data_IF_715872556449
#
_entry.id   IF_715872556449
#
_cell.length_a   1.000
_cell.length_b   1.000
_cell.length_c   1.000
_cell.angle_alpha   90.00
_cell.angle_beta   90.00
_cell.angle_gamma   90.00
#
_symmetry.space_group_name_H-M   'P 1'
#
loop_
_entity.id
_entity.type
_entity.pdbx_description
1 polymer ?
#
# COMPACT_ATOMS: atom_id res chain seq x y z
N UNK A 1 -11.45 -58.50 -26.60
CA UNK A 1 -9.88 -58.37 -26.18
C UNK A 1 -10.61 -56.73 -26.41
N UNK A 2 -9.72 -56.27 -25.17
CA UNK A 2 -9.59 -55.34 -24.40
C UNK A 2 -8.53 -54.22 -24.57
N UNK A 3 -8.29 -53.19 -25.02
CA UNK A 3 -7.18 -52.32 -24.38
C UNK A 3 -7.94 -50.86 -24.49
N UNK A 4 -7.97 -50.46 -23.34
CA UNK A 4 -8.38 -49.00 -22.46
C UNK A 4 -7.55 -48.54 -22.20
N UNK A 5 -6.75 -47.22 -22.78
CA UNK A 5 -5.81 -46.21 -22.14
C UNK A 5 -6.24 -44.80 -22.00
N UNK A 6 -6.09 -44.89 -20.40
CA UNK A 6 -6.41 -43.44 -19.41
C UNK A 6 -4.94 -43.10 -19.35
N UNK A 7 -4.98 -41.58 -19.64
CA UNK A 7 -3.93 -40.38 -19.29
C UNK A 7 -4.74 -40.42 -17.97
N UNK A 8 -3.83 -40.44 -16.66
CA UNK A 8 -3.43 -39.77 -15.79
C UNK A 8 -2.93 -38.37 -15.42
N UNK A 9 -3.14 -37.75 -15.15
CA UNK A 9 -2.80 -36.26 -15.16
C UNK A 9 -2.22 -36.01 -13.74
N UNK A 10 -0.84 -36.12 -13.40
CA UNK A 10 -1.06 -35.97 -12.02
C UNK A 10 -1.34 -34.88 -10.98
N UNK A 11 -1.46 -35.18 -10.13
CA UNK A 11 -2.35 -34.29 -8.88
C UNK A 11 -1.40 -34.64 -7.18
N UNK A 12 -0.25 -34.37 -7.33
CA UNK A 12 0.92 -34.47 -6.43
C UNK A 12 1.73 -33.08 -6.16
N UNK A 13 1.26 -32.27 -6.25
CA UNK A 13 1.86 -31.25 -6.21
C UNK A 13 1.27 -30.03 -4.75
N UNK A 14 0.28 -30.19 -4.12
CA UNK A 14 -0.70 -29.74 -3.01
C UNK A 14 -0.35 -30.44 -1.91
N UNK A 15 0.48 -31.47 -1.34
CA UNK A 15 0.15 -32.01 -0.17
C UNK A 15 1.51 -31.44 0.67
N UNK A 16 2.74 -31.57 0.08
CA UNK A 16 3.92 -31.28 0.39
C UNK A 16 3.86 -30.33 0.97
N UNK A 17 3.57 -28.83 0.97
CA UNK A 17 3.25 -27.97 1.76
C UNK A 17 3.26 -27.73 2.98
N UNK A 18 1.83 -27.95 3.29
CA UNK A 18 1.13 -27.95 4.54
C UNK A 18 1.81 -28.82 5.71
N UNK A 19 2.14 -30.05 4.99
CA UNK A 19 3.26 -31.12 6.03
C UNK A 19 4.20 -30.56 7.08
N UNK A 20 5.12 -29.97 5.77
CA UNK A 20 6.68 -29.14 6.29
C UNK A 20 6.22 -28.03 7.18
N UNK A 21 4.92 -27.17 6.77
CA UNK A 21 4.54 -26.11 8.19
C UNK A 21 4.23 -26.72 9.21
N UNK A 22 3.08 -27.40 9.59
CA UNK A 22 2.80 -28.43 10.60
C UNK A 22 4.07 -28.83 11.45
N UNK A 23 4.85 -29.69 11.31
CA UNK A 23 6.48 -29.87 11.45
C UNK A 23 6.64 -29.01 12.73
N UNK A 24 7.12 -27.80 11.48
CA UNK A 24 7.94 -26.96 12.25
C UNK A 24 7.10 -25.81 13.35
N UNK A 25 5.56 -25.85 13.33
CA UNK A 25 5.31 -25.48 13.88
C UNK A 25 5.11 -26.59 15.64
N UNK A 26 5.22 -27.63 15.57
CA UNK A 26 5.56 -28.50 16.64
C UNK A 26 6.90 -28.22 16.98
N UNK A 27 7.57 -28.22 16.72
CA UNK A 27 9.32 -28.20 17.31
C UNK A 27 9.59 -26.39 17.99
N UNK A 28 8.88 -25.50 17.29
CA UNK A 28 8.54 -24.45 18.03
C UNK A 28 7.68 -24.25 19.84
N UNK A 29 6.84 -25.12 19.54
CA UNK A 29 6.25 -25.19 20.76
C UNK A 29 6.74 -25.85 22.14
N UNK A 30 7.62 -27.17 21.29
CA UNK A 30 8.37 -27.62 22.13
C UNK A 30 9.76 -26.85 22.81
N UNK A 31 10.25 -26.13 22.19
CA UNK A 31 11.44 -25.66 22.71
C UNK A 31 10.93 -24.03 23.97
N UNK A 32 9.63 -23.80 23.41
CA UNK A 32 9.06 -22.76 24.49
C UNK A 32 8.71 -23.63 25.68
N UNK A 33 8.93 -24.71 26.35
CA UNK A 33 8.07 -25.56 27.05
C UNK A 33 9.54 -25.67 28.08
N UNK A 34 10.61 -25.63 27.48
CA UNK A 34 11.85 -25.80 28.42
C UNK A 34 12.82 -24.58 29.40
N UNK A 35 12.34 -23.17 28.29
CA UNK A 35 12.55 -22.01 28.95
C UNK A 35 12.05 -21.41 30.02
N UNK A 36 10.78 -21.66 30.50
CA UNK A 36 10.08 -21.29 31.37
C UNK A 36 10.03 -21.54 32.88
N UNK A 37 10.75 -22.71 33.12
CA UNK A 37 11.57 -22.88 34.54
C UNK A 37 12.70 -21.73 35.28
N UNK A 38 13.31 -21.05 34.86
CA UNK A 38 14.30 -20.21 35.60
C UNK A 38 13.73 -18.88 35.59
N UNK A 39 12.80 -18.69 36.11
CA UNK A 39 12.68 -17.24 36.90
C UNK A 39 12.09 -17.25 38.11
N UNK A 40 13.08 -16.06 38.80
CA UNK A 40 12.80 -16.63 40.21
C UNK A 40 11.32 -15.65 40.84
N UNK A 41 10.91 -15.64 42.28
CA UNK A 41 9.84 -14.69 42.21
C UNK A 41 10.67 -14.19 43.31
N UNK A 42 10.69 -12.40 42.68
CA UNK A 42 10.75 -11.34 43.92
C UNK A 42 11.22 -10.47 42.97
N UNK A 43 10.58 -9.39 42.11
CA UNK A 43 11.30 -8.29 42.04
C UNK A 43 9.42 -7.66 41.35
N UNK A 44 9.01 -6.81 42.22
CA UNK A 44 7.96 -5.24 42.17
C UNK A 44 7.08 -5.23 40.95
N UNK A 45 6.51 -4.87 40.78
CA UNK A 45 4.99 -4.54 40.16
C UNK A 45 5.51 -3.00 39.35
N UNK A 46 5.81 -2.80 38.53
CA UNK A 46 6.08 -1.96 37.63
C UNK A 46 5.34 -2.15 36.56
N UNK A 47 3.88 -2.43 35.63
CA UNK A 47 3.66 -2.40 34.69
C UNK A 47 3.22 -1.01 34.01
N UNK A 48 4.47 -0.82 33.29
CA UNK A 48 4.74 -0.04 31.95
C UNK A 48 5.61 -1.19 30.76
N UNK A 49 4.48 -1.56 30.33
CA UNK A 49 5.04 -2.37 29.03
C UNK A 49 6.85 -2.53 28.64
N UNK A 50 7.15 -3.55 29.09
CA UNK A 50 9.14 -3.88 29.19
C UNK A 50 8.97 -4.15 26.99
N UNK A 51 8.94 -3.26 26.33
CA UNK A 51 8.76 -2.88 24.98
C UNK A 51 10.28 -2.16 24.78
N UNK A 52 11.47 -3.02 24.78
CA UNK A 52 12.90 -2.18 24.06
C UNK A 52 12.50 -0.43 23.12
N UNK A 53 12.69 0.35 23.85
CA UNK A 53 13.19 1.72 22.91
C UNK A 53 13.06 1.01 21.42
N UNK A 54 13.70 0.35 20.66
CA UNK A 54 13.87 0.27 19.61
C UNK A 54 12.21 0.45 18.99
N UNK A 55 11.36 -0.66 19.46
CA UNK A 55 10.13 -1.13 19.11
C UNK A 55 9.00 -0.47 19.28
N UNK A 56 9.26 0.38 19.99
CA UNK A 56 8.83 1.87 20.34
C UNK A 56 8.68 3.03 19.19
N UNK A 57 10.21 3.04 19.00
CA UNK A 57 10.42 4.15 17.97
C UNK A 57 10.07 3.12 16.77
N UNK A 58 9.69 2.30 16.39
CA UNK A 58 9.49 1.61 14.93
C UNK A 58 8.09 1.46 14.80
N UNK A 59 7.37 1.68 16.09
CA UNK A 59 5.84 1.37 15.83
C UNK A 59 5.21 2.89 15.80
N UNK A 60 5.94 4.08 16.19
CA UNK A 60 5.51 5.04 16.20
C UNK A 60 6.14 5.74 14.65
N UNK A 61 6.84 5.46 14.62
CA UNK A 61 7.25 6.13 12.97
C UNK A 61 6.46 5.44 11.87
N UNK A 62 5.97 4.39 12.34
CA UNK A 62 5.30 3.41 10.90
C UNK A 62 3.92 3.88 11.10
N UNK A 63 3.38 4.24 12.19
CA UNK A 63 1.76 4.29 12.58
C UNK A 63 1.95 5.96 11.81
N UNK A 64 2.61 6.88 12.05
CA UNK A 64 2.81 8.25 11.54
C UNK A 64 2.80 8.59 10.32
N UNK A 65 3.92 7.81 9.86
CA UNK A 65 4.35 7.31 8.22
C UNK A 65 3.08 7.04 7.47
N UNK A 66 2.45 5.70 8.06
CA UNK A 66 0.87 5.43 7.39
C UNK A 66 0.09 6.18 7.34
N UNK A 67 -0.40 7.10 8.82
CA UNK A 67 -1.61 8.18 8.99
C UNK A 67 -0.78 9.40 8.29
N UNK A 68 0.34 10.10 7.98
CA UNK A 68 0.45 11.23 7.33
C UNK A 68 0.32 10.68 5.59
N UNK A 69 0.12 9.83 5.55
CA UNK A 69 0.48 9.33 3.76
C UNK A 69 -1.32 9.17 3.67
N UNK A 70 -1.85 8.57 4.34
CA UNK A 70 -3.40 8.63 4.14
C UNK A 70 -3.96 9.52 4.33
N UNK A 71 -3.49 10.74 4.92
CA UNK A 71 -4.21 12.34 5.22
C UNK A 71 -3.61 12.73 4.30
N UNK A 72 -2.64 13.15 3.38
CA UNK A 72 -1.90 13.60 1.86
C UNK A 72 -2.63 13.10 0.72
N UNK A 73 -3.21 12.11 0.69
CA UNK A 73 -3.90 11.50 -0.15
C UNK A 73 -4.86 11.36 -0.18
N UNK A 74 -5.97 11.53 0.83
CA UNK A 74 -7.70 12.43 1.23
C UNK A 74 -7.30 13.65 1.07
N UNK A 75 -6.35 14.52 1.00
CA UNK A 75 -6.18 15.91 0.77
C UNK A 75 -6.32 15.94 -1.04
N UNK A 76 -5.73 15.08 -1.55
CA UNK A 76 -5.70 15.06 -2.60
C UNK A 76 -7.28 14.56 -3.25
N UNK A 77 -7.51 13.71 -2.81
CA UNK A 77 -9.31 13.19 -3.88
C UNK A 77 -10.06 13.87 -3.34
N UNK A 78 -10.38 14.67 -1.79
CA UNK A 78 -11.18 15.48 -1.61
C UNK A 78 -11.02 16.92 -1.55
N UNK A 79 -10.14 17.44 -1.51
CA UNK A 79 -9.61 18.71 -2.33
C UNK A 79 -9.08 19.37 -3.08
N UNK A 80 -7.98 18.65 -3.56
CA UNK A 80 -7.25 19.40 -4.77
C UNK A 80 -7.92 19.12 -5.85
N UNK A 81 -8.77 17.39 -6.28
CA UNK A 81 -9.17 17.33 -7.24
C UNK A 81 -10.27 18.03 -8.10
N UNK A 82 -11.27 18.17 -6.91
CA UNK A 82 -12.31 18.41 -7.22
C UNK A 82 -12.18 20.26 -7.71
N UNK A 83 -11.46 20.64 -7.09
CA UNK A 83 -10.46 22.57 -7.32
C UNK A 83 -9.99 22.31 -8.87
N UNK A 84 -8.88 20.97 -8.97
CA UNK A 84 -8.72 20.99 -10.19
C UNK A 84 -9.76 20.78 -11.60
N UNK A 85 -10.43 20.43 -10.88
CA UNK A 85 -11.88 20.39 -11.99
C UNK A 85 -12.70 21.29 -12.47
N UNK A 86 -12.82 22.02 -11.91
CA UNK A 86 -13.25 23.94 -11.64
C UNK A 86 -12.27 24.50 -12.73
N UNK A 87 -11.15 24.08 -12.86
CA UNK A 87 -10.15 25.10 -13.79
C UNK A 87 -10.46 24.88 -15.48
N UNK A 88 -10.31 25.94 -16.53
CA UNK A 88 -9.84 25.35 -17.41
C UNK A 88 -9.31 24.59 -17.91
N UNK A 89 -9.83 22.94 -19.06
CA UNK A 89 -8.73 21.91 -19.26
C UNK A 89 -7.31 22.29 -19.32
N UNK A 90 -6.89 22.89 -20.38
CA UNK A 90 -5.21 23.19 -20.09
C UNK A 90 -5.00 23.43 -19.58
N UNK A 91 -5.16 24.34 -18.01
CA UNK A 91 -4.83 25.00 -16.99
C UNK A 91 -4.55 23.91 -16.26
N UNK A 92 -5.76 23.23 -16.19
CA UNK A 92 -6.16 21.81 -15.21
C UNK A 92 -5.31 20.48 -15.77
N UNK A 93 -4.48 20.12 -16.38
CA UNK A 93 -4.20 19.41 -16.99
C UNK A 93 -2.26 19.42 -17.12
N UNK A 94 -1.99 20.55 -16.71
CA UNK A 94 -0.50 21.04 -16.88
C UNK A 94 -0.74 21.36 -14.86
N UNK A 95 -1.49 21.43 -14.30
CA UNK A 95 -1.00 21.42 -12.63
C UNK A 95 -1.28 20.59 -12.11
N UNK A 96 -2.14 19.31 -12.60
CA UNK A 96 -2.21 17.88 -12.38
C UNK A 96 -0.78 17.35 -12.57
N UNK A 97 -0.30 17.52 -14.05
CA UNK A 97 1.21 17.38 -14.56
C UNK A 97 2.20 17.53 -13.83
N UNK A 98 2.63 19.03 -13.02
CA UNK A 98 3.47 19.46 -12.10
C UNK A 98 3.45 18.92 -10.96
N UNK A 99 2.22 18.79 -10.67
CA UNK A 99 1.45 17.86 -9.04
C UNK A 99 2.51 16.55 -8.84
N UNK A 100 2.31 15.70 -10.24
CA UNK A 100 2.32 14.63 -10.52
C UNK A 100 3.35 14.18 -10.62
N UNK A 101 4.58 14.66 -11.11
CA UNK A 101 6.14 15.28 -11.49
C UNK A 101 6.84 15.25 -10.13
N UNK A 102 6.26 15.69 -9.32
CA UNK A 102 6.99 15.92 -7.91
C UNK A 102 6.77 14.43 -7.06
N UNK A 103 5.03 14.12 -6.99
CA UNK A 103 5.30 12.99 -5.87
C UNK A 103 5.34 11.64 -6.62
N UNK A 104 5.05 11.62 -8.06
CA UNK A 104 6.28 10.32 -8.22
C UNK A 104 7.68 9.76 -7.97
N UNK A 105 8.07 10.78 -7.96
CA UNK A 105 9.10 10.76 -7.54
C UNK A 105 9.57 10.48 -6.32
N UNK A 106 8.95 11.00 -5.33
CA UNK A 106 9.13 11.00 -4.08
C UNK A 106 8.14 9.79 -3.07
N UNK A 107 7.29 9.42 -3.35
CA UNK A 107 6.23 8.80 -2.48
C UNK A 107 6.13 7.12 -2.60
N UNK A 108 6.75 6.99 -3.85
CA UNK A 108 7.16 4.86 -3.83
C UNK A 108 7.87 4.52 -2.74
N UNK A 109 8.69 5.69 -2.53
CA UNK A 109 9.78 5.17 -1.53
C UNK A 109 9.01 5.10 -0.46
N UNK A 110 8.41 6.38 -0.19
CA UNK A 110 8.22 6.60 1.29
C UNK A 110 6.56 5.72 1.72
N UNK A 111 5.53 5.01 0.79
CA UNK A 111 5.21 4.40 0.62
C UNK A 111 5.43 3.06 1.26
N UNK A 112 6.19 2.37 0.54
CA UNK A 112 6.73 1.11 1.20
C UNK A 112 7.53 1.03 2.75
N UNK A 113 8.07 2.37 3.42
CA UNK A 113 8.66 2.61 5.01
C UNK A 113 7.62 1.58 5.50
N UNK A 114 6.38 2.09 5.57
CA UNK A 114 5.52 0.87 6.91
C UNK A 114 5.42 -0.06 6.69
N UNK A 115 5.99 -0.30 5.65
CA UNK A 115 5.06 -1.72 5.00
C UNK A 115 6.96 -2.39 5.70
N UNK A 116 8.06 -2.11 5.31
CA UNK A 116 8.75 -3.07 6.11
C UNK A 116 9.33 -3.06 7.47
N UNK A 117 8.78 -1.93 7.83
CA UNK A 117 8.49 -1.76 10.00
C UNK A 117 8.01 -2.32 10.17
N UNK A 118 6.69 -2.44 9.64
CA UNK A 118 5.58 -3.87 10.02
C UNK A 118 6.42 -4.99 9.70
N UNK A 119 6.65 -5.40 8.91
CA UNK A 119 7.79 -6.78 8.81
C UNK A 119 8.39 -7.06 9.74
N UNK A 120 9.51 -5.92 9.96
CA UNK A 120 9.98 -6.11 11.15
C UNK A 120 9.76 -6.33 12.39
N UNK A 121 8.70 -5.58 12.89
CA UNK A 121 7.67 -5.58 14.05
C UNK A 121 6.94 -7.18 14.25
N UNK A 122 6.24 -7.75 13.16
CA UNK A 122 6.11 -9.05 12.88
C UNK A 122 6.84 -10.12 13.01
N UNK A 123 8.23 -9.98 13.50
CA UNK A 123 9.32 -11.03 13.30
C UNK A 123 9.94 -10.55 14.68
N UNK A 124 9.78 -9.65 15.51
CA UNK A 124 10.31 -8.98 16.29
C UNK A 124 9.30 -9.52 17.55
N UNK A 125 7.98 -9.78 17.13
CA UNK A 125 6.93 -9.54 18.15
C UNK A 125 5.77 -10.50 17.71
N UNK A 126 6.32 -11.72 18.35
CA UNK A 126 5.39 -13.15 17.24
C UNK A 126 3.75 -12.84 18.02
N UNK A 127 3.62 -12.33 19.16
CA UNK A 127 2.31 -12.52 20.05
C UNK A 127 1.50 -11.43 18.92
N UNK A 128 1.63 -10.60 18.23
CA UNK A 128 0.89 -9.59 17.25
C UNK A 128 1.29 -9.69 15.93
N UNK A 129 2.06 -10.64 15.45
CA UNK A 129 2.58 -10.87 14.24
C UNK A 129 1.36 -11.01 13.36
N UNK A 130 -0.15 -11.48 13.69
CA UNK A 130 -1.28 -11.33 12.96
C UNK A 130 -1.81 -9.72 12.47
N UNK A 131 -1.51 -8.73 13.36
CA UNK A 131 -1.89 -7.38 13.51
C UNK A 131 -0.60 -7.02 12.53
N UNK A 132 0.64 -7.08 12.62
CA UNK A 132 1.92 -6.41 12.28
C UNK A 132 2.06 -6.88 10.58
N UNK A 133 1.40 -8.18 10.52
CA UNK A 133 1.33 -8.59 9.35
C UNK A 133 0.69 -8.27 8.29
N UNK A 134 -0.66 -7.87 8.64
CA UNK A 134 -2.07 -6.95 8.15
C UNK A 134 -1.30 -5.75 7.63
N UNK A 135 -0.68 -4.65 8.61
CA UNK A 135 -0.44 -3.72 8.44
C UNK A 135 0.65 -3.52 7.32
N UNK A 136 1.75 -4.92 7.06
CA UNK A 136 2.41 -5.03 6.15
C UNK A 136 1.80 -5.39 4.92
N UNK A 137 1.28 -5.79 5.11
CA UNK A 137 0.09 -6.21 3.74
C UNK A 137 -0.57 -5.50 3.22
N UNK A 138 -1.24 -4.36 3.60
CA UNK A 138 -1.65 -3.06 3.27
C UNK A 138 -1.03 -2.41 2.88
N UNK A 139 0.29 -2.30 3.24
CA UNK A 139 1.27 -1.17 2.85
C UNK A 139 2.01 -1.28 1.68
N UNK A 140 1.87 -2.93 1.59
CA UNK A 140 2.68 -3.58 0.19
C UNK A 140 1.74 -3.79 -0.82
N UNK A 141 0.40 -3.82 -0.73
CA UNK A 141 -0.35 -4.09 -1.95
C UNK A 141 -0.53 -2.60 -2.39
N UNK A 142 -0.28 -1.57 -2.06
CA UNK A 142 -0.08 -0.15 -2.70
C UNK A 142 0.44 -0.45 -3.74
N UNK A 143 1.46 -0.80 -3.94
CA UNK A 143 2.74 -0.88 -5.22
C UNK A 143 1.81 -2.04 -6.38
N UNK A 144 1.79 -3.17 -6.27
CA UNK A 144 0.45 -3.65 -7.08
C UNK A 144 -0.66 -3.21 -7.69
N UNK A 145 -1.47 -2.40 -6.63
CA UNK A 145 -2.48 -2.13 -7.03
C UNK A 145 -2.50 -0.40 -7.67
N UNK A 146 -1.10 0.28 -7.93
CA UNK A 146 -0.65 1.33 -8.32
C UNK A 146 -0.60 1.12 -9.84
N UNK A 147 0.59 -0.28 -9.71
CA UNK A 147 1.09 -0.85 -11.50
C UNK A 147 0.09 -1.19 -12.14
N UNK A 148 -1.20 -1.97 -11.80
CA UNK A 148 -2.32 -2.74 -12.35
C UNK A 148 -3.24 -1.54 -12.60
N UNK A 149 -3.74 -0.20 -11.90
CA UNK A 149 -4.85 0.41 -11.75
C UNK A 149 -4.86 1.81 -12.30
N UNK A 150 -3.49 2.44 -11.48
CA UNK A 150 -3.31 3.80 -11.76
C UNK A 150 -2.00 4.54 -13.08
N UNK A 151 -1.33 2.80 -12.90
CA UNK A 151 -0.19 3.14 -14.10
C UNK A 151 -0.89 3.64 -15.67
N UNK A 152 -2.40 2.82 -16.00
CA UNK A 152 -2.75 3.34 -17.17
C UNK A 152 -3.18 4.26 -17.20
N UNK A 153 -4.10 5.01 -16.50
CA UNK A 153 -4.69 6.74 -15.64
C UNK A 153 -3.42 7.16 -16.48
N UNK A 154 -2.19 7.23 -15.35
CA UNK A 154 -1.19 8.04 -15.33
C UNK A 154 -0.61 8.37 -16.67
N UNK A 155 -0.46 7.45 -17.99
CA UNK A 155 0.03 7.31 -18.83
C UNK A 155 -1.16 8.10 -19.55
N UNK A 156 -1.94 8.29 -19.90
CA UNK A 156 -3.36 8.94 -20.41
C UNK A 156 -3.32 10.55 -20.17
N UNK A 157 -2.83 10.48 -19.10
CA UNK A 157 -3.26 12.36 -18.40
C UNK A 157 -1.19 12.56 -18.93
N UNK A 158 -0.75 11.84 -18.78
CA UNK A 158 1.15 12.51 -19.40
C UNK A 158 0.85 12.72 -20.43
N UNK A 159 0.27 12.06 -21.52
CA UNK A 159 0.39 12.22 -22.51
C UNK A 159 -0.54 13.55 -22.83
N UNK A 160 -1.89 13.59 -22.57
CA UNK A 160 -2.52 14.74 -22.48
C UNK A 160 -1.65 16.25 -21.74
N UNK A 161 -0.74 15.97 -20.82
CA UNK A 161 0.22 16.92 -20.55
C UNK A 161 0.84 17.14 -21.78
N UNK A 162 1.91 16.64 -22.37
CA UNK A 162 2.50 16.89 -23.57
C UNK A 162 1.61 17.10 -24.40
N UNK A 163 0.37 16.85 -24.84
CA UNK A 163 -0.49 17.38 -26.05
C UNK A 163 -0.72 18.57 -25.53
N UNK A 164 -1.12 19.31 -24.56
CA UNK A 164 -1.18 20.82 -24.04
C UNK A 164 -0.10 21.55 -24.36
N UNK A 165 1.46 20.69 -24.22
CA UNK A 165 2.35 21.37 -24.35
C UNK A 165 3.28 21.82 -25.76
N UNK A 166 2.53 20.91 -26.53
CA UNK A 166 2.70 20.92 -28.37
C UNK A 166 2.08 22.39 -28.68
N UNK A 167 0.80 22.08 -28.36
CA UNK A 167 -0.41 22.98 -28.64
C UNK A 167 -0.31 24.65 -27.95
N UNK A 168 0.29 24.83 -27.18
CA UNK A 168 0.52 26.40 -26.53
C UNK A 168 1.48 26.77 -27.51
N UNK A 169 2.30 26.30 -28.65
CA UNK A 169 3.27 26.71 -29.43
C UNK A 169 2.89 26.64 -30.96
N UNK A 170 1.99 26.30 -31.21
CA UNK A 170 0.63 25.97 -32.46
C UNK A 170 -0.68 26.72 -32.58
N UNK A 171 -1.74 26.80 -31.92
CA UNK A 171 -2.64 27.34 -32.25
C UNK A 171 -3.99 26.82 -31.24
N UNK A 172 -4.55 28.01 -30.57
CA UNK A 172 -5.41 27.68 -29.62
C UNK A 172 -6.32 27.21 -29.61
N UNK A 173 -6.91 27.61 -30.84
CA UNK A 173 -8.49 27.48 -31.27
C UNK A 173 -8.78 25.91 -31.93
N UNK A 174 -7.68 25.10 -32.12
CA UNK A 174 -7.21 23.17 -31.73
C UNK A 174 -7.69 22.51 -30.40
N UNK A 175 -7.61 23.62 -29.73
CA UNK A 175 -7.42 22.51 -28.50
C UNK A 175 -9.15 22.67 -27.93
N UNK A 176 -10.04 23.64 -28.18
CA UNK A 176 -11.11 23.55 -28.36
C UNK A 176 -11.92 22.40 -28.69
N UNK A 177 -11.74 21.68 -29.97
CA UNK A 177 -12.31 21.17 -30.80
C UNK A 177 -11.75 19.85 -30.49
N UNK A 178 -10.53 19.50 -30.25
CA UNK A 178 -9.93 18.19 -29.63
C UNK A 178 -9.98 17.73 -28.35
N UNK A 179 -10.03 18.50 -27.33
CA UNK A 179 -10.56 18.24 -26.23
C UNK A 179 -12.06 17.59 -25.97
N UNK A 180 -13.01 17.79 -27.35
CA UNK A 180 -14.34 17.60 -27.14
C UNK A 180 -14.40 16.40 -27.34
N UNK A 181 -14.16 15.53 -28.15
CA UNK A 181 -14.27 14.43 -29.38
C UNK A 181 -13.50 13.37 -28.51
N UNK A 182 -12.40 13.23 -27.57
CA UNK A 182 -11.55 12.22 -26.80
C UNK A 182 -12.32 11.76 -25.42
N UNK A 183 -11.88 10.96 -24.37
CA UNK A 183 -12.19 10.70 -23.01
C UNK A 183 -11.78 11.78 -22.55
N UNK A 184 -12.78 12.61 -21.42
CA UNK A 184 -12.43 14.02 -21.59
C UNK A 184 -11.63 14.21 -20.61
N UNK A 185 -10.48 15.15 -20.53
CA UNK A 185 -9.10 15.02 -19.19
C UNK A 185 -10.19 15.30 -17.87
N UNK A 186 -11.24 15.78 -17.69
CA UNK A 186 -11.91 15.92 -16.80
C UNK A 186 -12.50 14.18 -16.19
N UNK A 187 -13.00 13.42 -17.19
CA UNK A 187 -13.09 12.19 -17.01
C UNK A 187 -12.09 11.37 -16.43
N UNK A 188 -10.78 11.92 -17.05
CA UNK A 188 -9.33 11.12 -16.58
C UNK A 188 -8.58 11.64 -15.43
N UNK A 189 -9.10 12.77 -14.64
CA UNK A 189 -8.53 13.54 -13.60
C UNK A 189 -9.59 13.10 -11.97
N UNK A 190 -10.66 12.90 -12.63
CA UNK A 190 -12.03 12.50 -11.83
C UNK A 190 -11.62 11.05 -11.46
N UNK A 191 -11.51 10.14 -12.07
CA UNK A 191 -11.28 8.82 -12.34
C UNK A 191 -9.44 8.39 -11.82
N UNK A 192 -9.04 9.40 -11.61
CA UNK A 192 -7.67 9.33 -11.12
C UNK A 192 -7.99 9.73 -9.54
N UNK A 193 -8.54 10.40 -9.21
CA UNK A 193 -9.19 10.98 -7.95
C UNK A 193 -9.34 10.25 -6.81
N UNK A 194 -10.35 9.33 -7.95
CA UNK A 194 -10.86 8.02 -7.17
C UNK A 194 -10.06 7.08 -6.71
N UNK A 195 -9.18 6.31 -8.01
CA UNK A 195 -8.33 5.87 -8.17
C UNK A 195 -7.48 6.00 -6.42
N UNK A 196 -6.94 7.17 -6.43
CA UNK A 196 -6.03 7.47 -4.95
C UNK A 196 -7.01 7.57 -3.97
N UNK A 197 -8.12 7.48 -3.78
CA UNK A 197 -8.81 6.82 -2.61
C UNK A 197 -8.09 5.85 -1.93
N UNK A 198 -7.61 4.32 -2.74
CA UNK A 198 -7.22 3.08 -2.41
C UNK A 198 -6.20 3.25 -1.50
N UNK A 199 -5.31 4.68 -2.05
CA UNK A 199 -4.26 4.90 -1.27
C UNK A 199 -4.51 5.18 -0.37
N UNK A 200 -5.03 5.85 0.17
CA UNK A 200 -6.01 6.55 1.14
C UNK A 200 -6.18 5.78 2.50
N UNK A 201 -7.42 4.78 1.74
CA UNK A 201 -8.00 3.65 2.51
C UNK A 201 -6.98 3.01 3.13
N UNK A 202 -6.23 2.08 2.54
CA UNK A 202 -4.99 1.13 2.62
C UNK A 202 -3.87 1.66 3.78
N UNK A 203 -3.48 2.64 3.51
CA UNK A 203 -2.89 2.94 4.51
C UNK A 203 -3.35 3.67 5.91
N UNK A 204 -4.58 4.33 5.54
CA UNK A 204 -5.46 4.59 7.22
C UNK A 204 -5.56 3.18 7.93
N UNK A 205 -5.52 2.18 7.25
CA UNK A 205 -6.31 0.72 7.99
C UNK A 205 -4.79 0.54 8.39
N UNK A 206 -3.53 0.52 7.36
CA UNK A 206 -2.54 -0.18 8.04
C UNK A 206 -1.68 0.65 9.39
N UNK A 207 -2.38 2.24 9.13
CA UNK A 207 -1.76 2.64 10.53
C UNK A 207 -2.60 2.63 11.40
N UNK A 208 -4.06 2.23 11.53
CA UNK A 208 -5.07 1.81 12.49
C UNK A 208 -4.67 0.74 13.21
N UNK A 209 -4.64 -0.37 12.49
CA UNK A 209 -4.11 -1.83 12.67
C UNK A 209 -2.64 -1.54 13.13
N UNK A 210 -1.39 -0.93 13.20
CA UNK A 210 -0.09 -0.63 13.33
C UNK A 210 -0.78 -0.07 15.27
N UNK A 211 -1.36 0.85 14.97
CA UNK A 211 -1.66 1.45 16.41
C UNK A 211 -2.47 0.72 17.63
N UNK A 212 -3.22 -0.35 16.99
CA UNK A 212 -4.27 -0.94 17.86
C UNK A 212 -3.03 -2.44 18.50
N UNK A 213 -1.96 -2.86 17.51
CA UNK A 213 -1.18 -3.65 17.98
C UNK A 213 -0.22 -3.14 19.04
N UNK A 214 0.50 -1.70 18.77
CA UNK A 214 0.94 -1.14 20.02
C UNK A 214 0.68 -0.65 21.19
N UNK A 215 -0.99 -1.05 21.66
CA UNK A 215 -1.60 -0.68 22.60
C UNK A 215 -2.26 -1.98 22.90
N UNK A 216 -2.35 -3.12 22.29
CA UNK A 216 -2.61 -4.20 22.55
C UNK A 216 -1.48 -5.03 23.60
#
# INVERSE_FOLDING_TARGET
>A
MSCNRQCTGNSNGHMQMTFVISVKLREFAFSYRQTAHILKPGQTKYTMSEHTTPIRLAQATSILVATALAGANAGLSFFVIPRLLESPTPLMIRQWGNMFAITHRYLPSLFMLPGFINIWLAYRLPEKVRLYALAAGLSISISPYTMTIMRPINKKLEQKVKDVRVMDFGNRDVLAEEFGREETAHSLIDSWGVANLYLCSASFLAGTAGLYAAFR
#
